data_IF_490145473210
#
_entry.id   IF_490145473210
#
_cell.length_a   1.000
_cell.length_b   1.000
_cell.length_c   1.000
_cell.angle_alpha   90.00
_cell.angle_beta   90.00
_cell.angle_gamma   90.00
#
_symmetry.space_group_name_H-M   'P 1'
#
loop_
_entity.id
_entity.type
_entity.pdbx_description
1 polymer ?
#
# COMPACT_ATOMS: atom_id res chain seq x y z
N UNK A 1 -13.76 20.79 10.20
CA UNK A 1 -14.34 19.83 11.19
C UNK A 1 -15.34 18.73 10.19
N UNK A 2 -15.12 17.76 9.70
CA UNK A 2 -15.90 16.65 9.85
C UNK A 2 -15.47 15.49 8.94
N UNK A 3 -15.41 14.81 9.08
CA UNK A 3 -14.47 13.30 10.36
C UNK A 3 -14.01 12.51 9.96
N UNK A 4 -13.29 11.68 10.92
CA UNK A 4 -13.37 10.10 10.70
C UNK A 4 -12.23 9.42 10.29
N UNK A 5 -11.24 8.82 10.86
CA UNK A 5 -10.92 7.74 11.09
C UNK A 5 -9.77 7.58 11.83
N UNK A 6 -9.75 6.58 12.71
CA UNK A 6 -8.92 6.27 13.64
C UNK A 6 -7.57 5.56 12.70
N UNK A 7 -6.70 6.13 12.14
CA UNK A 7 -5.94 6.11 11.41
C UNK A 7 -5.08 7.14 11.84
N UNK A 8 -4.36 8.30 12.83
CA UNK A 8 -3.30 8.99 12.53
C UNK A 8 -2.35 8.03 13.09
N UNK A 9 -1.89 6.80 12.20
CA UNK A 9 -0.96 6.43 11.99
C UNK A 9 0.25 7.46 12.47
N UNK A 10 1.30 7.59 13.29
CA UNK A 10 2.93 8.04 13.10
C UNK A 10 3.42 7.95 11.94
N UNK A 11 3.86 8.86 11.41
CA UNK A 11 4.90 9.26 10.68
C UNK A 11 5.59 7.79 10.39
N UNK A 12 6.87 7.75 11.29
CA UNK A 12 7.12 6.60 11.49
C UNK A 12 6.15 4.80 11.21
N UNK A 13 4.86 5.06 11.35
CA UNK A 13 4.82 3.84 10.89
C UNK A 13 4.10 3.98 9.60
N UNK A 14 3.70 4.98 9.05
CA UNK A 14 3.27 5.21 7.75
C UNK A 14 4.68 5.09 6.73
N UNK A 15 5.81 5.59 7.15
CA UNK A 15 7.20 5.19 6.64
C UNK A 15 7.37 3.79 6.02
N UNK A 16 7.40 3.18 7.33
CA UNK A 16 7.67 1.44 7.64
C UNK A 16 6.74 1.04 7.01
N UNK A 17 5.53 1.45 6.82
CA UNK A 17 4.38 0.72 5.94
C UNK A 17 4.41 1.11 4.70
N UNK A 18 4.62 2.20 4.09
CA UNK A 18 5.41 2.35 2.56
C UNK A 18 6.46 1.30 1.92
N UNK A 19 7.61 1.50 2.89
CA UNK A 19 8.61 0.26 2.67
C UNK A 19 8.00 -0.93 2.14
N UNK A 20 7.00 -1.65 3.19
CA UNK A 20 6.74 -3.33 3.45
C UNK A 20 5.55 -2.92 2.53
N UNK A 21 4.76 -2.34 1.75
CA UNK A 21 4.19 -2.30 0.90
C UNK A 21 4.58 -2.06 -0.76
N UNK A 22 5.96 -1.23 -0.53
CA UNK A 22 6.73 -1.54 -1.97
C UNK A 22 7.15 -2.70 -2.67
N UNK A 23 7.92 -3.42 -1.16
CA UNK A 23 8.42 -4.98 -1.21
C UNK A 23 7.38 -5.72 -1.55
N UNK A 24 6.07 -5.91 -1.28
CA UNK A 24 5.17 -6.94 -1.22
C UNK A 24 4.83 -6.52 -3.19
N UNK A 25 5.01 -5.43 -3.54
CA UNK A 25 4.60 -5.02 -4.88
C UNK A 25 5.39 -5.78 -5.75
N UNK A 26 6.79 -5.37 -5.38
CA UNK A 26 7.87 -5.96 -6.06
C UNK A 26 7.58 -7.66 -6.64
N UNK A 27 7.62 -8.29 -5.02
CA UNK A 27 7.10 -9.71 -4.86
C UNK A 27 5.69 -9.76 -5.90
N UNK A 28 5.18 -9.46 -5.55
CA UNK A 28 3.51 -9.60 -6.58
C UNK A 28 3.57 -9.16 -7.81
N UNK A 29 4.64 -8.55 -8.33
CA UNK A 29 4.41 -8.17 -9.79
C UNK A 29 5.21 -9.21 -10.55
N UNK A 30 6.47 -9.73 -9.76
CA UNK A 30 7.20 -11.06 -10.42
C UNK A 30 6.26 -11.97 -10.54
N UNK A 31 5.26 -11.87 -9.34
CA UNK A 31 4.62 -13.58 -9.70
C UNK A 31 3.62 -14.00 -11.03
N UNK A 32 3.32 -12.07 -10.70
CA UNK A 32 1.90 -12.07 -11.96
C UNK A 32 2.85 -11.90 -13.80
N UNK A 33 3.94 -11.61 -13.75
CA UNK A 33 4.55 -11.56 -15.12
C UNK A 33 5.28 -12.94 -15.04
N UNK A 34 5.57 -13.87 -14.16
CA UNK A 34 5.78 -15.38 -14.04
C UNK A 34 4.33 -16.28 -14.95
N UNK A 35 3.29 -15.76 -14.45
CA UNK A 35 2.31 -15.91 -14.74
C UNK A 35 1.36 -15.66 -15.78
N UNK A 36 2.31 -14.83 -16.90
CA UNK A 36 2.23 -13.77 -17.88
C UNK A 36 0.83 -13.49 -17.79
N UNK A 37 0.64 -12.70 -16.60
CA UNK A 37 -0.69 -11.80 -16.38
C UNK A 37 -0.22 -10.03 -16.57
N UNK A 38 -0.13 -9.90 -18.45
CA UNK A 38 0.70 -9.01 -18.74
C UNK A 38 -0.27 -8.04 -18.42
N UNK A 39 -1.58 -7.25 -17.76
CA UNK A 39 -2.59 -6.16 -18.00
C UNK A 39 -2.26 -6.14 -16.27
N UNK A 40 -2.32 -7.42 -15.46
CA UNK A 40 -2.35 -7.05 -14.04
C UNK A 40 -1.54 -7.06 -13.22
N UNK A 41 -0.61 -6.97 -14.04
CA UNK A 41 1.13 -6.12 -13.23
C UNK A 41 1.44 -4.95 -13.53
N UNK A 42 0.70 -4.26 -14.62
CA UNK A 42 1.31 -2.59 -14.62
C UNK A 42 -0.08 -2.04 -14.24
N UNK A 43 -1.56 -3.06 -13.86
CA UNK A 43 -2.74 -2.33 -13.37
C UNK A 43 -2.33 -2.29 -11.81
N UNK A 44 -1.63 -3.40 -11.09
CA UNK A 44 -1.86 -3.47 -10.08
C UNK A 44 -0.25 -2.43 -9.54
N UNK A 45 0.66 -2.10 -10.45
CA UNK A 45 1.84 -1.18 -9.92
C UNK A 45 1.62 0.30 -10.52
N UNK A 46 0.66 0.77 -11.50
CA UNK A 46 0.19 2.06 -11.47
C UNK A 46 -0.79 2.18 -10.30
N UNK A 47 -1.76 1.42 -9.93
CA UNK A 47 -2.70 1.61 -8.61
C UNK A 47 -1.85 2.27 -7.55
N UNK A 48 -1.39 1.10 -6.83
CA UNK A 48 -0.32 0.74 -5.87
C UNK A 48 0.93 1.93 -5.37
N UNK A 49 1.48 2.39 -7.12
CA UNK A 49 2.51 3.81 -6.56
C UNK A 49 1.96 4.69 -6.65
N UNK A 50 0.55 5.18 -7.14
CA UNK A 50 -0.20 6.17 -7.15
C UNK A 50 -0.65 6.25 -5.48
N UNK A 51 -1.28 5.21 -4.74
CA UNK A 51 -1.47 5.04 -3.25
C UNK A 51 -0.42 5.20 -2.91
N UNK A 52 1.00 5.16 -2.46
CA UNK A 52 1.84 5.36 -1.92
C UNK A 52 2.42 6.86 -2.05
N UNK A 53 2.38 7.09 -3.13
CA UNK A 53 2.44 8.65 -3.58
C UNK A 53 1.59 9.54 -2.73
N UNK A 54 -0.12 9.49 -2.31
CA UNK A 54 -0.95 9.60 -1.67
C UNK A 54 -0.52 9.62 0.07
N UNK A 55 -0.38 8.17 0.14
CA UNK A 55 0.09 8.53 1.55
C UNK A 55 1.37 9.41 2.11
N UNK A 56 2.64 9.29 1.11
CA UNK A 56 3.97 9.92 1.07
C UNK A 56 3.52 11.71 1.29
N UNK A 57 2.48 11.98 0.71
CA UNK A 57 2.36 13.72 0.44
C UNK A 57 0.98 14.32 1.36
N UNK A 58 0.20 13.33 1.66
CA UNK A 58 -1.68 13.82 2.08
C UNK A 58 -1.41 13.11 3.45
N UNK A 59 -0.90 11.56 3.63
CA UNK A 59 -0.89 10.97 4.92
C UNK A 59 -1.40 9.73 4.76
N UNK A 60 -2.67 9.68 3.47
CA UNK A 60 -3.35 8.79 3.25
C UNK A 60 -4.19 8.90 1.67
N UNK A 61 -4.59 7.71 0.97
CA UNK A 61 -5.13 7.39 0.13
C UNK A 61 -6.65 6.72 0.13
N UNK A 62 -7.09 6.66 -1.04
CA UNK A 62 -8.27 6.42 -1.62
C UNK A 62 -8.32 4.90 -1.25
N UNK A 63 -8.88 3.63 -0.40
CA UNK A 63 -9.03 2.44 -0.40
C UNK A 63 -7.50 2.10 1.28
N UNK A 64 -7.44 3.29 2.06
CA UNK A 64 -6.38 3.03 2.48
C UNK A 64 -6.53 1.64 4.05
N UNK A 65 -7.71 1.03 4.26
CA UNK A 65 -8.30 -0.01 4.69
C UNK A 65 -7.09 -1.35 4.35
N UNK A 66 -6.75 -1.59 2.53
CA UNK A 66 -6.09 -2.84 2.09
C UNK A 66 -5.03 -2.63 2.41
N UNK A 67 -4.27 -1.31 3.65
CA UNK A 67 -2.71 -1.41 3.76
C UNK A 67 -3.16 -1.54 5.32
N UNK A 68 -4.12 -2.26 5.48
CA UNK A 68 -4.12 -1.95 7.66
C UNK A 68 -3.05 -3.14 7.36
N UNK A 69 -3.25 -4.00 7.02
CA UNK A 69 -1.44 -5.64 7.49
C UNK A 69 -0.32 -4.68 7.73
N UNK A 70 0.16 -3.58 6.55
CA UNK A 70 0.93 -2.96 7.02
C UNK A 70 1.48 -2.15 7.73
N UNK A 71 0.41 -1.24 7.91
CA UNK A 71 -0.15 0.09 9.05
C UNK A 71 0.07 -0.67 10.21
N UNK A 72 -0.87 -1.52 10.92
CA UNK A 72 -1.00 -1.68 12.10
C UNK A 72 -0.01 -3.17 12.46
N UNK A 73 1.30 -3.09 11.29
CA UNK A 73 2.31 -4.38 12.27
C UNK A 73 1.76 -5.54 12.63
N UNK A 74 0.49 -6.02 12.40
CA UNK A 74 -0.02 -7.48 12.46
C UNK A 74 0.70 -8.20 11.78
N UNK A 75 0.71 -8.97 12.28
CA UNK A 75 1.39 -10.58 11.88
C UNK A 75 0.76 -11.04 10.59
N UNK A 76 0.86 -11.90 9.70
CA UNK A 76 -0.35 -12.79 9.02
C UNK A 76 -0.98 -13.59 9.87
N UNK A 77 -2.30 -13.03 9.71
CA UNK A 77 -2.65 -14.69 10.19
C UNK A 77 -3.60 -15.44 9.10
#
# INVERSE_FOLDING_TARGET
VFPGSHYVASDEVMRRAIDTIQQELEQRLTELEKQNKLLEAPRLRMRTTFDLEMMQQIGFCSGIENYSRHIDAREPG
#
